data_IF_397622508750
#
_entry.id   IF_397622508750
#
_cell.length_a   1.000
_cell.length_b   1.000
_cell.length_c   1.000
_cell.angle_alpha   90.00
_cell.angle_beta   90.00
_cell.angle_gamma   90.00
#
_symmetry.space_group_name_H-M   'P 1'
#
loop_
_entity.id
_entity.type
_entity.pdbx_description
1 polymer ?
#
# COMPACT_ATOMS: atom_id res chain seq x y z
N UNK A 1 44.59 8.51 11.89
CA UNK A 1 43.80 8.75 12.22
C UNK A 1 42.47 8.68 11.53
N UNK A 2 42.19 7.75 11.03
CA UNK A 2 41.34 7.63 9.71
C UNK A 2 39.80 8.07 10.04
N UNK A 3 39.39 9.40 9.17
CA UNK A 3 37.83 9.45 9.51
C UNK A 3 36.97 8.95 8.15
N UNK A 4 36.03 8.42 9.05
CA UNK A 4 34.92 7.80 7.64
C UNK A 4 34.23 8.85 7.69
N UNK A 5 34.00 8.77 6.18
CA UNK A 5 32.69 9.93 5.71
C UNK A 5 31.21 8.52 5.84
N UNK A 6 30.39 9.04 6.57
CA UNK A 6 29.37 9.24 6.12
C UNK A 6 27.99 9.07 5.07
N UNK A 7 28.30 8.48 4.07
CA UNK A 7 27.18 8.39 2.70
C UNK A 7 25.95 8.45 3.24
N UNK A 8 25.78 9.82 3.47
CA UNK A 8 23.94 10.25 3.56
C UNK A 8 23.85 11.12 1.94
N UNK A 9 23.56 9.00 1.50
CA UNK A 9 22.57 9.38 0.43
C UNK A 9 21.31 9.93 0.37
N UNK A 10 21.50 11.05 0.84
CA UNK A 10 19.68 11.85 0.85
C UNK A 10 18.96 11.82 -0.49
N UNK A 11 17.93 10.52 -0.23
CA UNK A 11 17.34 10.77 -1.36
C UNK A 11 16.25 11.83 -1.89
N UNK A 12 16.65 12.77 -2.52
CA UNK A 12 16.11 13.72 -3.02
C UNK A 12 15.30 13.15 -4.09
N UNK A 13 13.94 12.50 -3.23
CA UNK A 13 12.70 11.79 -4.31
C UNK A 13 11.27 13.52 -4.14
N UNK A 14 11.73 14.49 -4.93
CA UNK A 14 11.13 15.48 -4.95
C UNK A 14 9.47 15.18 -4.85
N UNK A 15 8.74 16.32 -3.96
CA UNK A 15 7.31 15.99 -3.67
C UNK A 15 6.46 15.88 -4.81
N UNK A 16 6.01 14.73 -5.07
CA UNK A 16 4.72 14.30 -6.37
C UNK A 16 3.54 14.00 -5.34
N UNK A 17 3.40 14.66 -4.41
CA UNK A 17 2.20 14.30 -3.49
C UNK A 17 0.89 15.21 -4.00
N UNK A 18 -0.15 14.44 -4.22
CA UNK A 18 -1.06 15.29 -4.25
C UNK A 18 -2.05 15.93 -3.28
N UNK A 19 -2.05 15.23 -2.37
CA UNK A 19 -2.97 15.19 -0.70
C UNK A 19 -2.04 15.71 0.75
N UNK A 20 -2.82 16.04 1.74
CA UNK A 20 -2.30 16.05 2.85
C UNK A 20 -2.14 14.64 3.45
N UNK A 21 -0.93 14.15 4.26
CA UNK A 21 -1.56 12.69 5.06
C UNK A 21 -1.85 13.33 6.60
N UNK A 22 -2.89 12.62 7.23
CA UNK A 22 -3.03 13.35 8.28
C UNK A 22 -2.51 12.01 9.10
N UNK A 23 -1.68 12.13 10.19
CA UNK A 23 -1.62 10.57 10.94
C UNK A 23 -2.79 10.76 12.01
N UNK A 24 -3.20 9.45 12.25
CA UNK A 24 -4.19 8.98 12.54
C UNK A 24 -3.54 7.67 13.25
N UNK A 25 -3.93 6.89 14.68
CA UNK A 25 -4.45 5.93 15.42
C UNK A 25 -5.90 5.48 15.10
N UNK A 26 -6.56 4.60 14.28
CA UNK A 26 -7.73 4.01 14.32
C UNK A 26 -7.37 2.73 13.79
N UNK A 27 -8.66 2.18 14.50
CA UNK A 27 -8.78 0.41 13.71
C UNK A 27 -9.29 0.75 12.01
N UNK A 28 -8.50 -0.13 11.79
CA UNK A 28 -8.60 -0.40 9.89
C UNK A 28 -8.74 -2.05 9.68
N UNK A 29 -9.86 -2.24 8.88
CA UNK A 29 -10.44 -2.95 8.16
C UNK A 29 -10.10 -3.16 7.09
N UNK A 30 -9.23 -3.66 6.38
CA UNK A 30 -9.26 -3.83 4.49
C UNK A 30 -9.96 -5.53 4.30
N UNK A 31 -10.95 -5.24 3.41
CA UNK A 31 -11.26 -6.89 2.54
C UNK A 31 -11.18 -6.37 1.56
N UNK A 32 -10.67 -7.39 0.68
CA UNK A 32 -10.16 -7.73 -0.89
C UNK A 32 -11.30 -8.32 -1.37
N UNK A 33 -11.96 -7.51 -2.38
CA UNK A 33 -13.26 -8.02 -3.17
C UNK A 33 -13.29 -9.13 -4.59
N UNK A 34 -11.78 -8.79 -4.76
CA UNK A 34 -11.40 -9.52 -6.02
C UNK A 34 -11.26 -11.32 -5.97
N UNK A 35 -12.32 -11.90 -5.89
CA UNK A 35 -11.76 -13.65 -5.50
C UNK A 35 -10.91 -13.88 -6.16
N UNK A 36 -10.82 -13.65 -7.17
CA UNK A 36 -9.54 -14.46 -8.31
C UNK A 36 -8.50 -13.24 -8.81
N UNK A 37 -7.17 -13.70 -8.81
CA UNK A 37 -6.14 -12.56 -9.56
C UNK A 37 -5.76 -13.14 -10.80
N UNK A 38 -5.56 -12.63 -12.03
CA UNK A 38 -5.13 -13.38 -13.14
C UNK A 38 -3.75 -12.33 -13.57
N UNK A 39 -2.62 -13.37 -14.01
CA UNK A 39 -1.43 -12.74 -14.38
C UNK A 39 -0.34 -13.89 -15.18
N UNK A 40 0.31 -13.25 -15.73
CA UNK A 40 1.50 -13.96 -16.34
C UNK A 40 2.99 -14.50 -14.97
N UNK A 41 2.69 -15.70 -14.85
CA UNK A 41 4.10 -15.43 -13.66
C UNK A 41 5.86 -15.47 -14.83
N UNK A 42 6.64 -14.95 -14.31
CA UNK A 42 7.62 -14.52 -14.75
C UNK A 42 8.34 -15.91 -14.01
N UNK A 43 8.49 -16.26 -12.66
CA UNK A 43 8.98 -17.20 -12.34
C UNK A 43 8.04 -17.89 -11.18
N UNK A 44 8.63 -19.42 -11.21
CA UNK A 44 7.91 -20.20 -10.32
C UNK A 44 9.37 -21.52 -9.53
N UNK A 45 8.98 -21.90 -8.59
CA UNK A 45 9.68 -22.61 -7.58
C UNK A 45 8.95 -23.38 -6.79
N UNK A 46 9.31 -24.75 -6.36
CA UNK A 46 8.49 -25.44 -4.62
C UNK A 46 8.00 -24.52 -3.85
N UNK A 47 8.39 -23.30 -3.64
CA UNK A 47 8.00 -22.78 -2.13
C UNK A 47 7.41 -20.96 -2.70
N UNK A 48 7.11 -20.94 -4.14
CA UNK A 48 6.73 -19.40 -4.46
C UNK A 48 6.96 -19.62 -6.12
N UNK A 49 5.53 -18.54 -5.99
CA UNK A 49 5.74 -18.06 -7.81
C UNK A 49 5.37 -16.28 -7.38
N UNK A 50 6.24 -16.18 -8.74
CA UNK A 50 6.55 -14.60 -8.65
C UNK A 50 5.47 -14.27 -9.97
N UNK A 51 4.46 -13.32 -10.12
CA UNK A 51 3.78 -12.76 -11.36
C UNK A 51 3.22 -11.73 -11.37
N UNK A 52 3.19 -11.26 -12.45
CA UNK A 52 2.66 -9.38 -12.76
C UNK A 52 1.34 -10.18 -13.53
N UNK A 53 0.45 -8.91 -12.67
CA UNK A 53 -1.03 -8.54 -13.23
C UNK A 53 -1.62 -7.11 -13.74
N UNK A 54 -2.30 -6.80 -14.68
CA UNK A 54 -2.53 -5.68 -15.30
C UNK A 54 -3.86 -5.49 -14.44
N UNK A 55 -4.41 -5.85 -13.45
CA UNK A 55 -5.43 -5.92 -12.49
C UNK A 55 -5.18 -5.27 -11.45
N UNK A 56 -6.23 -4.06 -10.76
CA UNK A 56 -6.22 -3.48 -9.65
C UNK A 56 -6.63 -4.43 -8.56
N UNK A 57 -5.95 -4.35 -7.21
CA UNK A 57 -6.64 -5.14 -6.61
C UNK A 57 -7.82 -4.59 -5.60
N UNK A 58 -8.67 -4.59 -6.29
CA UNK A 58 -9.99 -3.48 -5.50
C UNK A 58 -10.13 -4.42 -4.08
N UNK A 59 -10.45 -3.47 -2.88
CA UNK A 59 -10.98 -3.20 -1.99
C UNK A 59 -11.47 -2.36 -1.13
N UNK A 60 -12.14 -2.61 0.18
CA UNK A 60 -12.59 -1.83 0.73
C UNK A 60 -12.31 -1.80 2.10
N UNK A 61 -12.05 -0.29 2.59
CA UNK A 61 -11.61 0.18 3.89
C UNK A 61 -12.70 0.47 4.78
N UNK A 62 -12.38 -0.21 5.74
CA UNK A 62 -13.40 0.34 6.98
C UNK A 62 -12.00 0.85 8.05
N UNK A 63 -12.86 1.90 8.31
CA UNK A 63 -12.11 3.16 9.14
C UNK A 63 -13.10 3.50 10.38
N UNK A 64 -12.43 3.16 11.53
CA UNK A 64 -13.52 3.64 13.06
C UNK A 64 -13.06 4.60 13.30
N UNK A 65 -13.36 6.37 13.78
CA UNK A 65 -13.23 7.35 13.54
C UNK A 65 -14.47 7.79 14.63
N UNK A 66 -14.12 7.94 15.75
CA UNK A 66 -14.95 8.72 16.92
C UNK A 66 -16.20 7.97 17.21
N UNK A 67 -16.10 6.74 17.08
CA UNK A 67 -17.08 5.54 16.93
C UNK A 67 -18.37 5.21 15.71
N UNK A 68 -17.40 5.92 15.29
CA UNK A 68 -18.23 6.03 13.49
C UNK A 68 -17.33 5.09 12.37
N UNK A 69 -18.19 4.29 11.71
CA UNK A 69 -17.65 3.01 10.89
C UNK A 69 -17.40 3.89 9.34
N UNK A 70 -16.54 4.72 9.04
CA UNK A 70 -16.58 4.92 7.61
C UNK A 70 -16.23 3.68 6.28
N UNK A 71 -16.74 3.40 5.24
CA UNK A 71 -16.13 2.34 4.36
C UNK A 71 -15.83 2.95 2.69
N UNK A 72 -15.18 2.98 2.66
CA UNK A 72 -14.01 3.63 1.26
C UNK A 72 -13.71 2.43 0.49
N UNK A 73 -14.36 3.03 -0.57
CA UNK A 73 -13.76 1.77 -1.76
C UNK A 73 -12.37 2.24 -2.28
N UNK A 74 -11.58 1.58 -3.03
CA UNK A 74 -10.46 1.97 -3.66
C UNK A 74 -9.99 0.42 -3.89
N UNK A 75 -8.06 0.80 -4.46
CA UNK A 75 -7.14 -0.17 -4.71
C UNK A 75 -6.13 -0.33 -3.66
N UNK A 76 -5.38 -1.37 -3.97
CA UNK A 76 -4.35 -1.45 -3.25
C UNK A 76 -3.17 -1.31 -4.41
N UNK A 77 -2.23 -0.36 -3.77
CA UNK A 77 -1.42 -0.09 -4.83
C UNK A 77 0.47 0.02 -4.41
N UNK A 78 0.69 -0.58 -3.38
CA UNK A 78 1.64 -1.46 -2.19
C UNK A 78 1.34 -1.85 -1.19
N UNK A 79 1.86 -3.13 -1.38
CA UNK A 79 2.25 -4.08 -0.22
C UNK A 79 3.66 -4.22 0.32
N UNK A 80 4.48 -4.13 1.13
CA UNK A 80 5.62 -3.54 1.66
C UNK A 80 5.62 -4.69 3.29
N UNK A 81 5.88 -5.59 3.38
CA UNK A 81 7.07 -6.36 4.55
C UNK A 81 7.81 -5.08 5.21
N UNK A 82 7.20 -4.55 6.35
CA UNK A 82 8.11 -3.74 7.58
C UNK A 82 9.34 -4.40 8.30
N UNK A 83 10.45 -4.05 9.06
CA UNK A 83 10.94 -5.18 9.72
C UNK A 83 10.37 -6.09 11.16
N UNK A 84 10.43 -6.95 11.27
CA UNK A 84 9.54 -7.19 12.15
C UNK A 84 8.46 -8.01 11.56
N UNK A 85 7.23 -8.60 12.21
CA UNK A 85 6.31 -8.92 11.59
C UNK A 85 5.12 -8.35 10.86
N UNK A 86 5.16 -6.61 10.96
CA UNK A 86 4.49 -5.78 10.49
C UNK A 86 4.49 -5.63 9.01
N UNK A 87 3.28 -5.49 8.29
CA UNK A 87 3.00 -5.58 7.33
C UNK A 87 2.37 -4.00 6.79
N UNK A 88 3.15 -3.10 5.88
CA UNK A 88 2.17 -2.05 5.46
C UNK A 88 1.68 -2.27 4.67
N UNK A 89 0.60 -1.71 4.12
CA UNK A 89 -0.83 -1.72 2.80
C UNK A 89 -0.63 -0.29 2.86
N UNK A 90 -0.76 0.00 1.23
CA UNK A 90 -1.16 1.48 1.14
C UNK A 90 -2.46 1.51 -0.40
N UNK A 91 -3.41 1.98 0.31
CA UNK A 91 -4.23 2.11 -0.91
C UNK A 91 -4.80 3.60 -1.39
N UNK A 92 -5.20 3.49 -2.46
CA UNK A 92 -5.60 4.91 -3.23
C UNK A 92 -7.38 4.56 -3.30
N UNK A 93 -7.82 5.44 -2.50
CA UNK A 93 -9.34 5.47 -2.61
C UNK A 93 -9.92 5.86 -3.81
N UNK A 94 -10.82 5.52 -4.27
CA UNK A 94 -11.51 5.34 -5.66
C UNK A 94 -12.54 6.74 -5.30
N UNK A 95 -12.10 7.99 -5.47
CA UNK A 95 -12.77 9.67 -5.22
C UNK A 95 -13.64 9.56 -6.47
N UNK A 96 -15.12 9.96 -6.35
CA UNK A 96 -15.92 9.78 -7.31
C UNK A 96 -14.98 11.29 -8.20
N UNK A 97 -14.98 11.01 -9.48
CA UNK A 97 -15.06 11.89 -10.32
C UNK A 97 -16.26 12.97 -9.98
N UNK A 98 -15.00 13.97 -9.49
CA UNK A 98 -15.63 15.54 -9.22
C UNK A 98 -16.70 16.21 -9.98
N UNK A 99 -17.54 15.81 -10.02
CA UNK A 99 -19.20 16.53 -10.12
C UNK A 99 -18.97 18.25 -10.66
#
# INVERSE_FOLDING_TARGET
>A
MLMKPSDDTQSMTGERRTGIRVSMQSKVRLTVENPEFEGRAENVSQTGVLFFSDQDLAVTVEIEEDGVVKRVPGHLVRFQRMRGERTGWAVEFDLPESA
#
